data_IF_470702230188
#
_entry.id   IF_470702230188
#
_cell.length_a   1.000
_cell.length_b   1.000
_cell.length_c   1.000
_cell.angle_alpha   90.00
_cell.angle_beta   90.00
_cell.angle_gamma   90.00
#
_symmetry.space_group_name_H-M   'P 1'
#
loop_
_entity.id
_entity.type
_entity.pdbx_description
1 polymer ?
#
# COMPACT_ATOMS: atom_id res chain seq x y z
N UNK A 1 10.26 -1.46 25.47
CA UNK A 1 9.23 -1.59 24.30
C UNK A 1 8.25 -1.67 25.16
N UNK A 2 6.61 -1.09 24.77
CA UNK A 2 5.77 -1.93 25.36
C UNK A 2 4.63 -2.79 23.73
N UNK A 3 4.00 -3.29 24.84
CA UNK A 3 3.25 -4.36 23.88
C UNK A 3 2.80 -3.54 22.45
N UNK A 4 1.98 -2.49 22.42
CA UNK A 4 1.74 -1.84 21.48
C UNK A 4 2.80 -1.57 20.36
N UNK A 5 3.76 -1.51 20.94
CA UNK A 5 5.07 -0.65 19.80
C UNK A 5 5.19 -2.61 19.36
N UNK A 6 5.58 -3.13 20.15
CA UNK A 6 6.06 -4.95 19.64
C UNK A 6 4.71 -5.19 18.59
N UNK A 7 3.67 -5.30 18.86
CA UNK A 7 2.71 -5.94 17.96
C UNK A 7 2.92 -5.08 16.81
N UNK A 8 3.37 -3.71 16.51
CA UNK A 8 3.45 -2.91 15.33
C UNK A 8 4.52 -2.97 14.60
N UNK A 9 5.92 -3.52 15.55
CA UNK A 9 6.73 -4.59 14.83
C UNK A 9 6.31 -5.32 14.27
N UNK A 10 5.26 -6.62 14.57
CA UNK A 10 5.08 -7.48 14.06
C UNK A 10 4.31 -7.74 12.88
N UNK A 11 3.49 -6.23 12.93
CA UNK A 11 2.52 -6.00 11.65
C UNK A 11 3.33 -5.92 10.66
N UNK A 12 4.46 -4.86 10.79
CA UNK A 12 5.02 -4.18 9.46
C UNK A 12 6.49 -5.17 9.30
N UNK A 13 6.57 -6.46 9.84
CA UNK A 13 8.02 -7.11 9.37
C UNK A 13 8.03 -7.67 7.69
N UNK A 14 9.26 -7.46 7.36
CA UNK A 14 9.82 -7.46 6.23
C UNK A 14 10.86 -7.49 6.00
N UNK A 15 11.79 -7.61 4.95
CA UNK A 15 13.47 -7.82 5.22
C UNK A 15 14.01 -7.30 6.28
N UNK A 16 14.86 -8.16 6.79
CA UNK A 16 15.16 -8.02 8.22
C UNK A 16 16.76 -7.23 7.74
N UNK A 17 17.65 -7.52 7.04
CA UNK A 17 18.88 -7.31 6.20
C UNK A 17 18.94 -6.33 5.60
N UNK A 18 17.98 -5.18 5.26
CA UNK A 18 17.86 -4.03 4.69
C UNK A 18 16.43 -3.38 4.92
N UNK A 19 16.19 -2.02 5.23
CA UNK A 19 15.51 -1.17 5.19
C UNK A 19 15.54 0.30 5.29
N UNK A 20 14.38 0.86 4.58
CA UNK A 20 14.14 2.14 4.15
C UNK A 20 14.63 3.11 5.37
N UNK A 21 15.04 4.48 5.05
CA UNK A 21 15.38 5.84 6.13
C UNK A 21 14.68 6.99 5.04
N UNK A 22 13.92 7.76 5.76
CA UNK A 22 13.74 8.99 4.88
C UNK A 22 14.15 10.13 6.01
N UNK A 23 15.04 10.67 5.98
CA UNK A 23 14.92 12.40 6.45
C UNK A 23 14.27 13.37 5.49
N UNK A 24 13.54 14.71 6.73
CA UNK A 24 13.02 15.47 6.08
C UNK A 24 13.54 16.67 6.04
N UNK A 25 14.13 17.41 4.55
CA UNK A 25 14.75 18.77 4.39
C UNK A 25 13.91 19.60 5.04
N UNK A 26 14.78 21.09 4.38
CA UNK A 26 13.93 21.97 4.87
C UNK A 26 12.80 22.27 3.15
N UNK A 27 11.97 22.92 3.71
CA UNK A 27 11.13 23.64 2.29
C UNK A 27 12.36 23.88 1.18
N UNK A 28 11.88 23.32 -0.15
CA UNK A 28 12.31 24.21 -1.14
C UNK A 28 11.94 25.64 -0.87
N UNK A 29 12.71 26.29 -2.62
CA UNK A 29 12.12 27.76 -2.56
C UNK A 29 10.31 28.19 -3.22
N UNK A 30 9.80 27.32 -3.16
CA UNK A 30 8.69 26.23 -3.70
C UNK A 30 7.99 26.06 -2.44
N UNK A 31 8.14 26.20 -1.31
CA UNK A 31 7.63 25.69 -0.28
C UNK A 31 7.12 24.30 -0.39
N UNK A 32 7.79 23.27 -1.02
CA UNK A 32 7.46 21.58 -0.86
C UNK A 32 8.42 21.08 0.31
N UNK A 33 8.20 20.76 0.88
CA UNK A 33 9.47 19.75 1.55
C UNK A 33 9.99 18.44 1.63
N UNK A 34 11.35 19.12 0.93
CA UNK A 34 12.08 17.90 0.34
C UNK A 34 12.85 17.24 1.48
N UNK A 35 12.47 16.00 0.83
CA UNK A 35 13.27 14.15 1.71
C UNK A 35 14.48 13.47 1.34
N UNK A 36 15.13 13.25 1.66
CA UNK A 36 16.21 12.62 1.27
C UNK A 36 15.86 10.98 1.48
N UNK A 37 15.30 10.27 0.99
CA UNK A 37 15.23 8.52 0.81
C UNK A 37 16.81 7.70 0.46
N UNK A 38 16.96 6.61 1.50
CA UNK A 38 18.10 5.84 0.81
C UNK A 38 17.92 4.39 1.72
N UNK A 39 18.01 3.34 1.05
CA UNK A 39 18.19 2.23 2.01
C UNK A 39 19.78 1.74 2.92
N UNK A 40 19.50 1.20 3.84
CA UNK A 40 20.36 0.85 4.86
C UNK A 40 20.50 -0.70 4.47
N UNK A 41 22.08 -1.34 4.11
CA UNK A 41 22.03 -2.41 4.02
C UNK A 41 22.58 -3.38 5.00
N UNK A 42 21.90 -3.33 6.49
CA UNK A 42 22.15 -3.44 7.63
C UNK A 42 20.91 -4.42 8.33
N UNK A 43 21.16 -5.61 9.32
CA UNK A 43 20.09 -6.09 10.02
C UNK A 43 19.37 -4.69 10.77
N UNK A 44 18.12 -4.50 10.35
CA UNK A 44 17.08 -3.96 11.80
C UNK A 44 17.23 -3.76 12.81
N UNK A 45 17.33 -2.75 13.71
CA UNK A 45 17.03 -3.11 15.37
C UNK A 45 16.41 -2.64 15.59
N UNK A 46 16.26 -3.37 16.84
CA UNK A 46 14.85 -2.45 17.88
C UNK A 46 14.90 -1.00 18.41
N UNK A 47 16.05 -0.60 18.32
CA UNK A 47 16.55 0.88 17.94
C UNK A 47 15.42 1.56 17.24
N UNK A 48 15.97 1.23 16.00
CA UNK A 48 15.87 1.64 14.78
C UNK A 48 14.09 1.84 14.80
N UNK A 49 13.17 1.90 15.46
CA UNK A 49 11.94 0.93 15.50
C UNK A 49 11.52 2.10 16.61
N UNK A 50 11.75 1.80 17.60
CA UNK A 50 11.81 3.05 18.77
C UNK A 50 12.23 4.44 18.36
N UNK A 51 13.24 4.46 17.39
CA UNK A 51 13.57 5.77 16.93
C UNK A 51 12.41 6.57 16.57
N UNK A 52 11.98 5.10 15.41
CA UNK A 52 10.42 5.70 14.74
C UNK A 52 9.48 6.36 15.33
N UNK A 53 9.43 5.64 16.15
CA UNK A 53 7.69 6.27 17.06
C UNK A 53 8.09 6.90 18.08
N UNK A 54 8.93 7.10 18.02
CA UNK A 54 9.40 8.47 19.27
C UNK A 54 9.45 9.77 18.65
N UNK A 55 9.49 9.60 16.91
CA UNK A 55 9.63 11.07 15.57
C UNK A 55 11.02 11.02 15.57
N UNK A 56 11.91 10.35 16.39
CA UNK A 56 13.12 10.67 15.34
C UNK A 56 13.99 10.45 14.10
N UNK A 57 14.43 11.46 13.44
CA UNK A 57 14.68 11.42 12.08
C UNK A 57 16.15 10.50 11.98
N UNK A 58 15.95 9.43 11.15
CA UNK A 58 15.35 9.64 9.86
C UNK A 58 14.50 8.51 10.21
N UNK A 59 12.78 8.65 10.07
CA UNK A 59 12.02 7.82 9.79
C UNK A 59 12.61 6.64 8.80
N UNK A 60 11.81 5.34 9.80
CA UNK A 60 11.57 4.45 9.01
C UNK A 60 10.69 3.97 7.95
N UNK A 61 11.35 3.03 6.82
CA UNK A 61 10.84 2.25 5.88
C UNK A 61 10.90 1.21 6.09
N UNK A 62 9.77 0.11 5.69
CA UNK A 62 10.16 -0.80 5.46
C UNK A 62 9.92 -2.13 4.46
N UNK A 63 10.69 -2.67 3.89
CA UNK A 63 10.61 -3.65 2.86
C UNK A 63 9.73 -4.33 2.85
N UNK A 64 8.81 -4.80 2.21
CA UNK A 64 7.66 -5.71 2.62
C UNK A 64 8.01 -6.95 1.84
N UNK A 65 8.75 -7.35 0.45
CA UNK A 65 9.20 -9.23 0.69
C UNK A 65 10.30 -8.96 1.23
N UNK A 66 10.54 -10.42 1.86
CA UNK A 66 11.51 -11.28 2.51
C UNK A 66 12.31 -12.02 1.77
N UNK A 67 13.70 -12.14 2.30
CA UNK A 67 14.29 -13.02 1.41
C UNK A 67 14.10 -14.47 1.02
N UNK A 68 12.61 -15.04 1.50
CA UNK A 68 12.30 -16.61 0.51
C UNK A 68 10.82 -15.98 -0.26
N UNK A 69 11.00 -14.65 -1.15
CA UNK A 69 10.17 -13.68 -1.97
C UNK A 69 8.38 -13.93 -1.10
N UNK A 70 8.56 -13.78 0.23
CA UNK A 70 7.16 -13.86 0.45
C UNK A 70 7.18 -12.68 1.28
N UNK A 71 5.65 -12.31 2.00
CA UNK A 71 5.11 -11.38 2.48
C UNK A 71 3.79 -11.25 3.02
N UNK A 72 3.54 -10.58 4.70
CA UNK A 72 2.88 -10.51 5.35
C UNK A 72 1.45 -9.05 4.89
N UNK A 73 1.90 -8.72 4.43
CA UNK A 73 1.50 -7.18 3.78
C UNK A 73 2.06 -6.79 2.79
N UNK A 74 0.93 -5.73 1.67
CA UNK A 74 1.94 -5.47 0.76
C UNK A 74 0.79 -3.73 0.82
N UNK A 75 1.23 -2.68 0.03
CA UNK A 75 0.06 -1.39 -0.20
C UNK A 75 0.33 -1.10 -1.68
N UNK A 76 -0.55 -0.42 -1.73
CA UNK A 76 -0.78 0.80 -2.85
C UNK A 76 -0.96 2.03 -2.49
N UNK A 77 0.37 2.82 -2.96
CA UNK A 77 0.64 3.82 -2.74
C UNK A 77 0.39 5.10 -3.92
N UNK A 78 -0.29 5.51 -3.09
CA UNK A 78 -1.33 6.63 -3.71
C UNK A 78 -1.15 8.33 -3.84
N UNK A 79 -0.11 8.52 -4.59
CA UNK A 79 0.49 10.11 -4.78
C UNK A 79 -0.89 11.39 -4.80
N UNK A 80 -1.15 11.68 -4.33
CA UNK A 80 -1.78 13.28 -4.57
C UNK A 80 -1.74 14.07 -4.02
N UNK A 81 -1.85 15.37 -4.80
CA UNK A 81 -1.09 16.67 -4.45
C UNK A 81 -2.37 17.65 -4.05
N UNK A 82 -3.27 17.67 -4.72
CA UNK A 82 -4.33 18.34 -4.40
C UNK A 82 -5.59 17.82 -4.24
N UNK A 83 -5.85 17.53 -2.52
CA UNK A 83 -6.90 17.67 -2.36
C UNK A 83 -7.67 16.38 -1.86
N UNK A 84 -7.12 15.29 -1.70
CA UNK A 84 -7.29 13.71 -1.74
C UNK A 84 -8.33 13.32 -0.49
N UNK A 85 -9.27 13.23 -1.43
CA UNK A 85 -10.63 13.00 -0.58
C UNK A 85 -10.47 11.34 0.22
N UNK A 86 -9.57 11.02 1.43
CA UNK A 86 -9.99 9.86 1.91
C UNK A 86 -11.42 9.13 2.25
N UNK A 87 -12.25 9.92 2.86
CA UNK A 87 -13.70 9.59 2.81
C UNK A 87 -14.14 8.61 2.03
N UNK A 88 -14.09 9.37 0.36
CA UNK A 88 -15.02 9.23 -0.64
C UNK A 88 -13.49 7.52 -0.94
N UNK A 89 -12.97 7.56 -0.51
CA UNK A 89 -11.72 5.97 -0.96
C UNK A 89 -12.27 4.92 0.02
N UNK A 90 -12.24 5.31 1.50
CA UNK A 90 -12.89 4.67 2.57
C UNK A 90 -14.26 4.15 2.20
N UNK A 91 -15.20 4.75 1.52
CA UNK A 91 -16.06 4.50 1.66
C UNK A 91 -16.46 3.40 0.31
N UNK A 92 -15.75 3.61 -0.67
CA UNK A 92 -15.66 2.67 -2.04
C UNK A 92 -15.15 1.44 -1.72
N UNK A 93 -14.18 1.12 -0.13
CA UNK A 93 -13.39 0.28 0.01
C UNK A 93 -14.65 -0.73 0.83
N UNK A 94 -14.83 0.04 1.73
CA UNK A 94 -16.15 -0.66 2.46
C UNK A 94 -17.55 -1.01 1.80
N UNK A 95 -17.84 -0.11 0.57
CA UNK A 95 -18.93 -0.92 0.20
C UNK A 95 -18.75 -2.26 -0.71
N UNK A 96 -17.70 -2.24 -0.46
CA UNK A 96 -16.92 -3.77 -1.23
C UNK A 96 -16.54 -5.06 -0.64
N UNK A 97 -16.44 -4.47 0.71
CA UNK A 97 -16.03 -5.33 1.93
C UNK A 97 -14.35 -5.68 1.56
N UNK A 98 -13.99 -4.55 1.10
CA UNK A 98 -12.39 -5.00 0.70
C UNK A 98 -12.07 -4.94 2.15
N UNK A 99 -11.18 -5.85 2.85
CA UNK A 99 -10.16 -5.71 3.89
C UNK A 99 -8.41 -4.71 4.13
N UNK A 100 -9.28 -3.38 4.01
CA UNK A 100 -7.89 -2.39 4.02
C UNK A 100 -8.15 -2.06 4.87
N UNK A 101 -6.92 -1.19 5.28
CA UNK A 101 -6.68 -0.06 6.11
C UNK A 101 -5.37 0.72 5.24
N UNK A 102 -6.55 2.03 5.59
CA UNK A 102 -6.01 3.17 4.81
C UNK A 102 -5.20 4.46 5.70
N UNK A 103 -4.11 4.72 5.46
CA UNK A 103 -3.29 5.32 6.00
C UNK A 103 -3.03 6.61 5.25
N UNK A 104 -2.98 7.85 5.79
CA UNK A 104 -2.52 9.31 5.05
C UNK A 104 -1.21 9.32 4.65
N UNK A 105 -0.77 9.34 4.04
CA UNK A 105 0.62 9.95 3.40
C UNK A 105 0.87 11.34 3.67
N UNK A 106 2.66 11.24 3.78
CA UNK A 106 2.87 12.42 4.42
C UNK A 106 2.98 13.64 3.13
N UNK A 107 2.44 13.55 2.04
CA UNK A 107 1.78 14.07 0.78
C UNK A 107 0.73 14.29 0.57
N UNK A 108 0.15 13.61 1.39
CA UNK A 108 -1.78 14.46 1.83
C UNK A 108 -2.34 13.25 0.97
N UNK A 109 -2.03 11.96 0.03
CA UNK A 109 -2.29 10.90 -0.42
C UNK A 109 -2.83 9.98 0.59
N UNK A 110 -2.44 8.50 -0.10
CA UNK A 110 -2.82 7.36 0.63
C UNK A 110 -1.70 6.53 0.81
N UNK A 111 -1.77 5.60 1.04
CA UNK A 111 -1.08 4.23 1.91
C UNK A 111 -2.12 3.58 2.08
N UNK A 112 -2.69 2.15 1.49
CA UNK A 112 -3.21 1.49 1.32
C UNK A 112 -3.22 0.16 1.54
N UNK A 113 -2.75 0.18 2.74
CA UNK A 113 -2.82 -1.38 3.24
C UNK A 113 -3.43 -3.08 3.33
N UNK A 114 -2.92 -3.92 2.52
CA UNK A 114 -3.12 -5.43 3.10
C UNK A 114 -2.33 -6.15 3.19
N UNK A 115 -3.11 -6.84 4.69
CA UNK A 115 -2.29 -7.59 5.70
C UNK A 115 -2.86 -9.31 5.71
N UNK A 116 -2.33 -10.01 5.63
CA UNK A 116 -2.23 -11.40 5.82
C UNK A 116 -1.75 -12.29 6.83
N UNK A 117 -2.46 -12.92 7.58
CA UNK A 117 -1.88 -13.69 8.76
C UNK A 117 -0.73 -14.91 8.16
N UNK A 118 -1.32 -15.05 7.31
CA UNK A 118 -0.37 -16.27 6.72
C UNK A 118 0.75 -15.78 5.80
N UNK A 119 2.11 -15.98 5.39
CA UNK A 119 2.64 -15.06 4.51
C UNK A 119 2.85 -16.10 3.23
N UNK A 120 2.46 -15.08 1.93
CA UNK A 120 1.97 -15.13 0.93
C UNK A 120 3.23 -14.77 -0.13
N UNK A 121 3.16 -15.47 -1.26
CA UNK A 121 3.88 -15.23 -2.06
C UNK A 121 4.33 -13.64 -2.44
N UNK A 122 5.30 -12.55 -2.93
CA UNK A 122 5.33 -11.09 -3.02
C UNK A 122 4.15 -10.86 -4.41
N UNK A 123 4.66 -11.77 -5.71
CA UNK A 123 4.08 -11.83 -6.42
C UNK A 123 2.62 -11.81 -6.78
N UNK A 124 1.95 -12.90 -5.60
CA UNK A 124 0.65 -13.18 -5.41
C UNK A 124 0.11 -12.19 -4.82
N UNK A 125 0.61 -11.07 -3.74
CA UNK A 125 0.32 -9.91 -2.98
C UNK A 125 0.12 -8.74 -4.08
N UNK A 126 0.93 -8.83 -5.00
CA UNK A 126 1.72 -7.40 -6.09
C UNK A 126 0.22 -8.01 -7.44
N UNK A 127 0.10 -8.81 -7.16
CA UNK A 127 -1.19 -9.17 -8.30
C UNK A 127 -2.85 -8.78 -7.78
N UNK A 128 -2.97 -9.22 -6.78
CA UNK A 128 -3.64 -9.00 -5.70
C UNK A 128 -4.42 -7.47 -5.21
N UNK A 129 -3.36 -6.77 -5.05
CA UNK A 129 -2.98 -5.10 -5.23
C UNK A 129 -3.02 -4.64 -6.64
N UNK A 130 -2.38 -5.00 -7.34
CA UNK A 130 -2.79 -4.62 -8.89
C UNK A 130 -3.87 -4.34 -9.49
N UNK A 131 -5.26 -5.99 -8.89
CA UNK A 131 -6.57 -5.84 -9.44
C UNK A 131 -7.39 -4.76 -8.42
N UNK A 132 -7.00 -4.58 -7.57
CA UNK A 132 -7.60 -3.50 -6.28
C UNK A 132 -7.30 -2.27 -6.93
N UNK A 133 -6.49 -1.71 -6.84
CA UNK A 133 -6.02 -0.47 -7.23
C UNK A 133 -6.74 0.15 -8.53
N UNK A 134 -6.61 -0.92 -9.48
CA UNK A 134 -7.21 -0.61 -10.94
C UNK A 134 -8.77 -0.86 -10.51
N UNK A 135 -9.23 -1.79 -9.84
CA UNK A 135 -10.79 -1.87 -9.30
C UNK A 135 -11.46 -0.36 -9.24
N UNK A 136 -10.87 -0.09 -7.89
CA UNK A 136 -10.86 1.84 -6.73
C UNK A 136 -10.91 2.89 -8.00
N UNK A 137 -10.08 2.36 -9.20
CA UNK A 137 -9.63 3.45 -10.26
C UNK A 137 -8.49 4.39 -10.13
N UNK A 138 -7.25 3.82 -9.14
CA UNK A 138 -6.21 4.01 -8.96
C UNK A 138 -5.03 2.82 -9.45
N UNK A 139 -5.18 2.27 -10.57
CA UNK A 139 -4.58 1.41 -11.61
C UNK A 139 -2.96 2.04 -11.74
N UNK A 140 -3.12 3.43 -11.80
CA UNK A 140 -1.77 3.79 -12.35
C UNK A 140 -0.67 4.06 -10.99
N UNK A 141 -1.21 3.63 -9.46
CA UNK A 141 -0.65 3.60 -8.27
C UNK A 141 0.57 3.04 -7.86
N UNK A 142 1.73 3.31 -7.49
CA UNK A 142 2.84 2.20 -7.21
C UNK A 142 2.24 1.41 -6.37
N UNK A 143 2.48 -0.18 -6.29
CA UNK A 143 2.29 -1.17 -5.97
C UNK A 143 3.22 -1.80 -5.23
N UNK A 144 3.30 -2.18 -3.81
CA UNK A 144 4.33 -2.53 -2.84
C UNK A 144 3.80 -3.83 -2.03
N UNK A 145 4.79 -5.47 -2.63
CA UNK A 145 6.06 -5.06 -3.02
C UNK A 145 6.33 -4.15 -4.47
N UNK A 146 7.48 -3.93 -4.49
CA UNK A 146 7.48 -3.88 -5.87
C UNK A 146 8.10 -5.24 -6.69
N UNK A 147 9.13 -5.15 -5.98
CA UNK A 147 9.95 -6.46 -6.28
C UNK A 147 8.94 -7.88 -6.09
N UNK A 148 8.66 -8.61 -6.92
CA UNK A 148 8.60 -10.10 -6.78
C UNK A 148 9.14 -11.57 -6.38
N UNK A 149 10.39 -11.23 -6.84
CA UNK A 149 11.79 -11.96 -6.38
C UNK A 149 12.72 -11.24 -5.52
N UNK A 150 13.85 -11.43 -5.36
CA UNK A 150 14.84 -10.79 -4.52
C UNK A 150 15.90 -11.76 -5.23
N UNK A 151 16.74 -10.42 -6.14
CA UNK A 151 17.91 -11.02 -5.98
C UNK A 151 18.97 -11.25 -4.78
N UNK A 152 19.93 -12.16 -4.16
CA UNK A 152 20.83 -12.83 -2.86
C UNK A 152 21.06 -11.27 -2.97
N UNK A 153 21.55 -10.17 -3.78
CA UNK A 153 22.18 -9.13 -3.18
C UNK A 153 21.45 -7.35 -3.37
N UNK A 154 19.99 -7.96 -3.97
CA UNK A 154 19.08 -6.89 -4.02
C UNK A 154 18.35 -6.86 -3.03
N UNK A 155 17.48 -5.62 -2.43
CA UNK A 155 16.70 -5.48 -1.24
C UNK A 155 15.59 -4.95 -1.45
N UNK A 156 15.19 -4.75 -2.91
CA UNK A 156 14.15 -4.35 -3.11
C UNK A 156 13.52 -2.44 -2.52
N UNK A 157 12.43 -2.18 -2.96
CA UNK A 157 11.71 -0.69 -2.36
C UNK A 157 11.37 -1.21 -1.37
N UNK A 158 11.55 -0.06 -0.27
CA UNK A 158 10.56 0.10 0.82
C UNK A 158 9.86 1.33 0.74
N UNK A 159 8.44 0.88 1.96
CA UNK A 159 7.28 2.01 2.10
C UNK A 159 7.62 2.33 3.48
N UNK A 160 7.57 3.73 3.15
CA UNK A 160 7.40 4.49 4.49
C UNK A 160 6.45 4.27 5.68
N UNK A 161 6.61 4.12 7.00
CA UNK A 161 5.81 3.60 7.70
C UNK A 161 5.07 4.61 8.46
N UNK A 162 3.60 4.38 8.73
CA UNK A 162 3.00 5.66 9.77
C UNK A 162 3.64 5.56 11.10
N UNK A 163 3.02 6.50 11.55
CA UNK A 163 3.02 6.91 13.48
C UNK A 163 4.65 7.38 13.46
N UNK A 164 5.40 8.06 12.58
CA UNK A 164 7.06 8.11 12.93
C UNK A 164 6.47 9.29 14.08
N UNK A 165 5.78 9.61 15.03
CA UNK A 165 5.97 10.58 15.70
C UNK A 165 4.99 10.27 17.01
N UNK A 166 4.74 10.39 18.19
CA UNK A 166 4.00 9.67 19.08
C UNK A 166 2.78 11.04 19.58
N UNK A 167 3.17 12.14 19.19
CA UNK A 167 1.86 12.84 19.55
C UNK A 167 1.08 13.60 18.37
N UNK A 168 2.24 13.46 16.87
CA UNK A 168 1.65 14.47 15.92
C UNK A 168 2.24 13.54 14.53
N UNK A 169 1.34 12.42 14.56
CA UNK A 169 1.63 11.98 13.26
C UNK A 169 1.57 12.50 11.79
N UNK A 170 2.34 12.66 11.12
CA UNK A 170 1.65 13.32 9.93
C UNK A 170 1.24 11.54 8.82
N UNK A 171 2.13 10.96 9.76
CA UNK A 171 1.17 9.59 8.65
C UNK A 171 0.78 8.86 10.11
N UNK A 172 -0.82 8.34 9.84
CA UNK A 172 -1.36 7.67 10.43
C UNK A 172 -3.13 6.84 9.66
N UNK A 173 -3.32 6.22 10.24
CA UNK A 173 -4.10 5.38 9.76
C UNK A 173 -5.73 6.00 10.24
N UNK A 174 -6.70 5.79 9.20
CA UNK A 174 -7.97 6.25 9.59
C UNK A 174 -9.20 5.37 9.54
N UNK A 175 -9.73 5.19 10.26
CA UNK A 175 -11.24 4.26 10.73
C UNK A 175 -12.21 4.21 9.72
N UNK A 176 -13.13 3.73 9.80
CA UNK A 176 -14.38 3.36 8.72
C UNK A 176 -14.99 4.49 8.33
N UNK A 177 -15.06 5.63 9.33
CA UNK A 177 -15.74 6.90 9.21
C UNK A 177 -14.70 8.24 8.63
N UNK A 178 -13.66 7.57 8.36
CA UNK A 178 -12.44 8.74 7.69
C UNK A 178 -11.97 9.72 9.39
N UNK A 179 -11.93 9.04 10.07
CA UNK A 179 -11.38 9.88 11.29
C UNK A 179 -9.80 9.34 11.83
N UNK A 180 -9.30 9.75 12.13
CA UNK A 180 -7.65 9.69 12.84
C UNK A 180 -7.42 8.50 13.63
N UNK A 181 -6.67 7.72 13.29
CA UNK A 181 -6.29 6.56 14.47
C UNK A 181 -5.44 7.21 15.21
N UNK A 182 -5.27 8.15 16.36
CA UNK A 182 -4.41 8.96 16.36
C UNK A 182 -3.28 8.38 17.68
N UNK A 183 -3.36 7.07 17.97
CA UNK A 183 -2.58 5.80 18.76
C UNK A 183 -2.44 4.56 17.87
N UNK A 184 -0.95 3.70 18.20
CA UNK A 184 -0.78 2.42 18.26
C UNK A 184 -2.08 1.24 19.02
N UNK A 185 -3.17 1.72 20.09
CA UNK A 185 -4.10 1.09 19.97
C UNK A 185 -4.88 0.81 19.31
N UNK A 186 -5.26 2.17 19.27
CA UNK A 186 -6.26 2.23 17.80
C UNK A 186 -6.16 1.97 16.19
N UNK A 187 -4.82 1.94 16.35
CA UNK A 187 -4.55 1.28 14.71
C UNK A 187 -4.07 -0.69 14.90
N UNK A 188 -3.95 -0.85 15.66
CA UNK A 188 -3.91 -2.12 16.13
C UNK A 188 -5.10 -2.88 16.04
N UNK A 189 -6.09 -2.37 16.80
CA UNK A 189 -7.88 -2.44 17.05
C UNK A 189 -8.52 -2.62 15.60
N UNK A 190 -8.25 -1.55 14.90
CA UNK A 190 -8.74 -1.48 13.57
C UNK A 190 -7.73 -1.90 12.43
N UNK A 191 -6.76 -2.81 12.60
CA UNK A 191 -5.97 -3.49 11.89
C UNK A 191 -6.55 -5.29 12.06
N UNK A 192 -6.77 -5.62 13.42
CA UNK A 192 -6.99 -6.73 13.55
C UNK A 192 -8.60 -6.63 13.16
N UNK A 193 -9.78 -6.24 12.87
CA UNK A 193 -10.56 -6.41 12.52
C UNK A 193 -10.65 -5.98 10.60
N UNK A 194 -9.66 -6.08 10.34
CA UNK A 194 -9.41 -6.15 8.71
C UNK A 194 -8.50 -7.07 8.16
N UNK A 195 -7.59 -7.91 9.62
CA UNK A 195 -6.38 -8.43 8.84
C UNK A 195 -7.00 -9.76 8.43
N UNK A 196 -6.48 -10.29 7.08
CA UNK A 196 -7.70 -11.74 7.05
C UNK A 196 -6.17 -12.69 6.91
N UNK A 197 -6.80 -14.17 6.67
CA UNK A 197 -6.15 -15.49 6.73
C UNK A 197 -4.95 -15.62 5.96
N UNK A 198 -5.34 -15.30 4.50
CA UNK A 198 -4.79 -15.55 3.24
C UNK A 198 -5.64 -14.59 1.90
N UNK A 199 -4.77 -14.43 1.08
CA UNK A 199 -5.87 -13.75 -0.20
C UNK A 199 -6.73 -14.49 -1.00
N UNK A 200 -7.32 -15.61 -0.72
CA UNK A 200 -7.81 -16.03 -0.84
C UNK A 200 -9.09 -15.61 -0.65
N UNK A 201 -9.18 -14.90 1.28
CA UNK A 201 -10.48 -14.40 1.45
C UNK A 201 -11.08 -12.76 0.69
N UNK A 202 -9.95 -12.38 0.20
CA UNK A 202 -10.58 -10.87 -0.64
C UNK A 202 -10.95 -11.14 -2.08
N UNK A 203 -12.40 -10.92 -1.84
CA UNK A 203 -12.86 -11.61 -2.98
C UNK A 203 -13.22 -9.76 -3.78
N UNK A 204 -12.84 -9.21 -5.06
CA UNK A 204 -13.44 -7.79 -5.74
C UNK A 204 -14.70 -8.84 -6.44
N UNK A 205 -15.52 -8.08 -6.08
CA UNK A 205 -16.44 -7.70 -6.73
C UNK A 205 -16.56 -7.09 -8.61
N UNK A 206 -16.68 -8.26 -9.53
CA UNK A 206 -16.68 -7.89 -10.73
C UNK A 206 -18.13 -7.03 -11.08
N UNK A 207 -16.96 -5.84 -11.28
CA UNK A 207 -18.27 -4.42 -11.91
C UNK A 207 -18.83 -5.60 -13.17
N UNK A 208 -20.45 -6.10 -12.62
CA UNK A 208 -21.41 -6.26 -13.56
C UNK A 208 -20.82 -5.00 -14.94
N UNK A 209 -20.22 -5.73 -16.18
CA UNK A 209 -20.32 -4.81 -17.56
C UNK A 209 -22.02 -4.43 -17.48
N UNK A 210 -22.26 -3.24 -17.27
CA UNK A 210 -23.59 -2.42 -17.62
C UNK A 210 -23.16 -2.94 -19.39
N UNK A 211 -24.28 -3.36 -20.21
CA UNK A 211 -24.39 -4.30 -21.45
C UNK A 211 -24.27 -2.67 -22.03
N UNK A 212 -23.32 -1.80 -22.03
CA UNK A 212 -22.78 -1.05 -22.95
C UNK A 212 -23.49 -1.27 -24.20
N UNK A 213 -24.78 -0.37 -24.81
CA UNK A 213 -25.01 -1.00 -26.07
C UNK A 213 -23.72 -0.53 -27.09
N UNK A 214 -22.97 -1.13 -27.68
CA UNK A 214 -22.15 -1.08 -28.86
C UNK A 214 -22.76 -0.65 -29.78
N UNK A 215 -23.69 0.08 -30.46
CA UNK A 215 -24.32 0.56 -31.55
C UNK A 215 -23.52 1.14 -32.16
N UNK A 216 -22.94 1.27 -33.01
CA UNK A 216 -22.42 2.21 -34.35
C UNK A 216 -20.77 1.70 -33.93
N UNK A 217 -19.94 1.00 -33.03
CA UNK A 217 -19.05 0.41 -33.24
C UNK A 217 -18.50 -0.74 -34.00
N UNK A 218 -17.08 -0.40 -34.18
CA UNK A 218 -16.72 -0.99 -35.07
C UNK A 218 -16.80 -2.89 -34.94
N UNK A 219 -17.11 -3.53 -35.81
CA UNK A 219 -17.32 -5.07 -35.49
C UNK A 219 -16.41 -5.83 -34.59
N UNK A 220 -14.74 -5.21 -34.71
CA UNK A 220 -13.86 -5.59 -34.20
C UNK A 220 -13.83 -5.51 -32.69
N UNK A 221 -14.26 -4.35 -32.30
CA UNK A 221 -14.84 -3.63 -31.00
C UNK A 221 -15.44 -4.61 -30.53
N UNK A 222 -16.77 -4.78 -30.69
CA UNK A 222 -17.52 -5.63 -30.65
C UNK A 222 -17.32 -6.67 -30.27
N UNK A 223 -16.77 -7.90 -30.87
CA UNK A 223 -16.53 -9.15 -31.06
C UNK A 223 -15.04 -8.94 -29.59
N UNK A 224 -14.16 -8.32 -29.73
CA UNK A 224 -13.27 -8.01 -28.43
C UNK A 224 -14.32 -7.76 -27.34
N UNK A 225 -14.91 -6.75 -27.14
CA UNK A 225 -15.80 -6.33 -25.92
C UNK A 225 -16.99 -7.87 -25.43
N UNK A 226 -17.12 -8.83 -26.43
CA UNK A 226 -18.14 -9.85 -26.05
C UNK A 226 -17.11 -10.91 -25.16
N UNK A 227 -16.00 -11.23 -26.04
CA UNK A 227 -14.75 -12.09 -25.48
C UNK A 227 -13.85 -11.80 -24.87
N UNK A 228 -13.53 -10.70 -24.32
CA UNK A 228 -12.32 -10.35 -23.61
C UNK A 228 -11.12 -9.99 -23.74
N UNK A 229 -10.60 -9.49 -23.33
CA UNK A 229 -9.31 -8.62 -23.75
C UNK A 229 -8.26 -10.29 -23.19
N UNK A 230 -7.43 -11.00 -23.67
CA UNK A 230 -6.80 -12.16 -23.67
C UNK A 230 -5.63 -11.47 -22.61
N UNK A 231 -5.56 -12.07 -21.76
CA UNK A 231 -4.48 -11.45 -20.55
C UNK A 231 -2.77 -10.90 -21.78
N UNK A 232 -2.35 -10.03 -21.15
CA UNK A 232 -1.58 -9.43 -21.48
C UNK A 232 -1.61 -8.45 -23.46
N UNK A 233 -2.46 -8.44 -24.35
CA UNK A 233 -3.01 -8.04 -24.92
C UNK A 233 -4.12 -6.40 -24.70
N UNK A 234 -3.88 -5.88 -23.49
CA UNK A 234 -4.39 -4.52 -23.58
C UNK A 234 -3.64 -2.97 -24.24
N UNK A 235 -2.47 -3.40 -24.45
CA UNK A 235 -1.90 -2.18 -25.29
C UNK A 235 -1.53 -2.44 -26.53
N UNK A 236 -2.33 -4.21 -27.11
CA UNK A 236 -1.92 -3.75 -28.58
C UNK A 236 -3.03 -3.41 -29.76
N UNK A 237 -4.16 -3.03 -28.76
CA UNK A 237 -5.54 -2.60 -29.62
C UNK A 237 -5.84 -1.37 -29.32
N UNK A 238 -5.06 -0.98 -28.62
CA UNK A 238 -4.83 0.72 -28.72
C UNK A 238 -4.21 1.35 -30.02
N UNK A 239 -3.40 0.94 -30.47
CA UNK A 239 -2.68 1.01 -32.26
C UNK A 239 -2.91 0.80 -32.94
N UNK A 240 -3.88 0.09 -33.45
CA UNK A 240 -4.14 -0.18 -34.24
C UNK A 240 -5.98 0.88 -34.93
#
# INVERSE_FOLDING_TARGET
MTEQRRRFIEIFTGLDRAYGQTESRSKNENGKLEAKSWIEKQQLTEQKWEDHLDGKEPSLGIIPIKDDNTCTWGAIDIDSYDGFDHKKLIKQILENKLPLVVCKSKSGGAHVFLFVKESVKAVDMQMKLTEIAAWLGYGESEIFPKQIELNPKGTGNFLNLPYNHPEYPTRYALDDEGNALDNLDMFITHYESKVVSNLGMVAIKKKERENTDWKGAPPCLVTLASRGFAQGSRNECLFQ
#
